data_IF_370056494987
#
_entry.id   IF_370056494987
#
_cell.length_a   1.000
_cell.length_b   1.000
_cell.length_c   1.000
_cell.angle_alpha   90.00
_cell.angle_beta   90.00
_cell.angle_gamma   90.00
#
_symmetry.space_group_name_H-M   'P 1'
#
loop_
_entity.id
_entity.type
_entity.pdbx_description
1 polymer ?
#
# COMPACT_ATOMS: atom_id res chain seq x y z
N UNK A 1 -33.16 51.84 40.35
CA UNK A 1 -31.98 51.02 41.44
C UNK A 1 -32.58 49.75 41.69
N UNK A 2 -33.66 49.63 42.42
CA UNK A 2 -34.00 48.32 42.87
C UNK A 2 -34.24 47.08 41.41
N UNK A 3 -34.68 47.80 40.32
CA UNK A 3 -35.35 46.86 39.19
C UNK A 3 -33.84 46.41 38.56
N UNK A 4 -32.59 46.95 38.69
CA UNK A 4 -31.50 46.96 37.71
C UNK A 4 -30.52 45.46 38.93
N UNK A 5 -30.71 45.77 39.93
CA UNK A 5 -30.43 44.74 41.31
C UNK A 5 -30.98 43.25 40.78
N UNK A 6 -32.04 43.38 40.79
CA UNK A 6 -32.55 42.07 40.13
C UNK A 6 -32.32 41.49 38.77
N UNK A 7 -32.49 42.45 37.80
CA UNK A 7 -31.56 42.05 36.45
C UNK A 7 -30.02 41.13 36.46
N UNK A 8 -29.83 42.36 37.00
CA UNK A 8 -27.94 41.52 37.80
C UNK A 8 -27.89 40.34 38.45
N UNK A 9 -28.79 40.04 39.39
CA UNK A 9 -28.63 38.75 40.06
C UNK A 9 -29.17 37.89 39.40
N UNK A 10 -30.36 37.86 38.43
CA UNK A 10 -31.12 36.75 37.85
C UNK A 10 -29.72 36.54 36.80
N UNK A 11 -29.23 37.36 36.08
CA UNK A 11 -28.09 37.42 35.09
C UNK A 11 -26.74 36.53 35.81
N UNK A 12 -26.68 36.55 37.35
CA UNK A 12 -25.62 36.04 37.48
C UNK A 12 -25.94 34.58 38.15
N UNK A 13 -27.43 34.45 38.42
CA UNK A 13 -27.52 33.08 38.63
C UNK A 13 -27.71 32.30 37.67
N UNK A 14 -28.15 32.87 36.26
CA UNK A 14 -27.91 32.21 34.89
C UNK A 14 -26.42 31.56 34.94
N UNK A 15 -25.80 33.01 34.69
CA UNK A 15 -24.17 32.46 34.68
C UNK A 15 -23.35 31.24 35.35
N UNK A 16 -24.10 31.26 36.66
CA UNK A 16 -23.46 30.44 37.53
C UNK A 16 -23.93 28.94 37.56
N UNK A 17 -25.38 28.55 36.65
CA UNK A 17 -25.96 27.69 36.42
C UNK A 17 -25.49 27.05 35.10
N UNK A 18 -24.85 28.08 34.44
CA UNK A 18 -24.77 27.99 33.06
C UNK A 18 -23.10 27.03 33.05
N UNK A 19 -22.40 27.83 34.13
CA UNK A 19 -20.68 27.48 34.76
C UNK A 19 -20.82 26.07 35.36
N UNK A 20 -21.91 25.59 36.35
CA UNK A 20 -22.21 24.35 36.79
C UNK A 20 -22.66 23.76 35.91
N UNK A 21 -23.54 23.53 34.53
CA UNK A 21 -23.75 22.99 33.61
C UNK A 21 -22.79 22.36 33.02
N UNK A 22 -21.74 23.12 33.22
CA UNK A 22 -20.25 23.22 31.96
C UNK A 22 -19.09 21.98 32.87
N UNK A 23 -19.35 22.37 34.53
CA UNK A 23 -19.04 21.40 35.54
C UNK A 23 -19.64 19.90 35.48
N UNK A 24 -20.63 19.79 34.88
CA UNK A 24 -21.18 18.36 35.47
C UNK A 24 -20.27 17.26 34.90
N UNK A 25 -20.57 16.47 35.55
CA UNK A 25 -19.70 14.89 35.10
C UNK A 25 -20.03 14.82 33.63
N UNK A 26 -21.10 14.67 33.07
CA UNK A 26 -21.32 14.09 31.59
C UNK A 26 -20.71 15.16 30.52
N UNK A 27 -20.56 16.30 30.59
CA UNK A 27 -19.53 17.05 30.30
C UNK A 27 -18.06 16.63 30.38
N UNK A 28 -17.52 16.68 31.38
CA UNK A 28 -16.68 15.86 31.35
C UNK A 28 -15.89 14.57 30.61
N UNK A 29 -16.98 13.28 30.63
CA UNK A 29 -17.15 12.43 29.98
C UNK A 29 -17.10 12.57 28.51
N UNK A 30 -18.08 13.34 28.47
CA UNK A 30 -18.01 13.56 26.68
C UNK A 30 -16.81 14.86 25.88
N UNK A 31 -16.17 15.90 26.92
CA UNK A 31 -14.72 15.87 26.68
C UNK A 31 -13.82 14.95 26.22
N UNK A 32 -13.53 13.76 27.25
CA UNK A 32 -12.73 12.76 27.24
C UNK A 32 -13.12 12.11 25.95
N UNK A 33 -14.64 11.72 26.04
CA UNK A 33 -14.56 10.91 24.90
C UNK A 33 -14.38 11.74 23.45
N UNK A 34 -14.38 12.65 23.44
CA UNK A 34 -14.16 13.40 22.00
C UNK A 34 -12.55 13.69 21.85
N UNK A 35 -11.74 13.63 22.97
CA UNK A 35 -10.61 13.89 23.02
C UNK A 35 -9.96 12.43 22.40
N UNK A 36 -10.30 11.88 22.82
CA UNK A 36 -9.89 9.95 22.48
C UNK A 36 -10.19 9.89 20.91
N UNK A 37 -11.73 10.22 20.72
CA UNK A 37 -11.41 10.39 19.40
C UNK A 37 -11.01 11.06 18.29
N UNK A 38 -10.85 11.99 18.59
CA UNK A 38 -9.76 13.03 17.95
C UNK A 38 -8.52 12.31 17.45
N UNK A 39 -7.61 11.98 18.68
CA UNK A 39 -6.79 11.25 19.16
C UNK A 39 -6.34 10.02 18.17
N UNK A 40 -7.62 8.82 18.38
CA UNK A 40 -7.74 7.94 17.45
C UNK A 40 -8.10 7.77 15.66
N UNK A 41 -8.52 9.33 15.37
CA UNK A 41 -8.72 9.51 14.27
C UNK A 41 -6.80 9.93 13.67
N UNK A 42 -6.63 10.83 14.46
CA UNK A 42 -5.32 11.32 13.84
C UNK A 42 -4.27 10.03 14.00
N UNK A 43 -4.04 9.04 14.50
CA UNK A 43 -3.88 7.84 14.47
C UNK A 43 -3.82 6.75 12.85
N UNK A 44 -4.90 6.69 12.80
CA UNK A 44 -5.41 6.40 11.79
C UNK A 44 -4.65 7.17 10.16
N UNK A 45 -4.54 7.95 10.41
CA UNK A 45 -4.19 9.03 9.48
C UNK A 45 -2.54 8.88 9.36
N UNK A 46 -1.87 8.45 10.49
CA UNK A 46 -0.50 8.28 10.22
C UNK A 46 -0.23 7.04 10.04
N UNK A 47 -1.07 6.06 10.20
CA UNK A 47 -0.81 4.34 9.38
C UNK A 47 -1.53 3.93 8.38
N UNK A 48 -2.58 5.42 7.88
CA UNK A 48 -2.72 5.48 6.17
C UNK A 48 -1.85 5.65 5.36
N UNK A 49 -1.19 6.41 5.31
CA UNK A 49 -0.18 7.24 4.74
C UNK A 49 0.78 6.26 4.25
N UNK A 50 1.46 5.69 5.00
CA UNK A 50 2.70 4.87 4.13
C UNK A 50 1.74 3.38 3.84
N UNK A 51 0.50 2.92 4.00
CA UNK A 51 0.07 2.05 3.32
C UNK A 51 -0.34 2.64 2.21
N UNK A 52 -1.15 3.67 1.80
CA UNK A 52 -1.32 4.29 0.71
C UNK A 52 -0.31 4.33 -0.35
N UNK A 53 0.92 5.15 0.03
CA UNK A 53 2.43 4.83 -0.37
C UNK A 53 2.86 3.58 -0.99
N UNK A 54 2.59 2.41 -0.14
CA UNK A 54 3.19 1.47 -0.72
C UNK A 54 2.30 0.63 -1.72
N UNK A 55 0.66 1.29 -1.87
CA UNK A 55 -0.41 0.63 -2.65
C UNK A 55 0.05 1.28 -4.02
N UNK A 56 0.80 2.54 -3.86
CA UNK A 56 1.13 3.60 -5.23
C UNK A 56 2.31 2.94 -5.51
N UNK A 57 3.38 1.67 -4.78
CA UNK A 57 4.15 1.62 -5.63
C UNK A 57 4.05 0.38 -5.85
N UNK A 58 3.29 -0.84 -5.62
CA UNK A 58 2.76 -2.22 -5.76
C UNK A 58 1.90 -2.11 -6.71
N UNK A 59 1.10 -1.37 -7.75
CA UNK A 59 0.21 -1.56 -8.51
C UNK A 59 1.36 -1.51 -9.78
N UNK A 60 2.20 -0.09 -10.23
CA UNK A 60 3.14 -0.15 -10.99
C UNK A 60 4.02 -1.34 -11.42
N UNK A 61 4.72 -1.55 -9.98
CA UNK A 61 5.44 -3.17 -10.43
C UNK A 61 4.79 -4.53 -10.53
N UNK A 62 3.62 -4.40 -10.25
CA UNK A 62 2.50 -5.78 -11.02
C UNK A 62 2.38 -5.59 -11.97
N UNK A 63 2.10 -4.22 -12.65
CA UNK A 63 1.99 -3.98 -13.98
C UNK A 63 3.42 -4.57 -15.02
N UNK A 64 4.30 -3.60 -14.36
CA UNK A 64 5.79 -4.26 -15.06
C UNK A 64 6.25 -5.37 -14.80
N UNK A 65 5.96 -6.15 -14.24
CA UNK A 65 6.38 -7.55 -14.44
C UNK A 65 5.31 -8.46 -14.95
N UNK A 66 4.33 -8.35 -15.21
CA UNK A 66 3.34 -8.72 -16.41
C UNK A 66 3.79 -8.58 -17.41
N UNK A 67 4.12 -7.27 -17.78
CA UNK A 67 4.59 -6.95 -19.37
C UNK A 67 6.10 -7.57 -19.45
N UNK A 68 7.08 -7.80 -18.24
CA UNK A 68 8.32 -8.27 -18.87
C UNK A 68 7.79 -9.78 -18.81
N UNK A 69 7.26 -10.45 -18.27
CA UNK A 69 7.01 -11.77 -18.41
C UNK A 69 6.22 -11.84 -19.90
N UNK A 70 5.13 -11.21 -20.23
CA UNK A 70 4.62 -11.44 -21.53
C UNK A 70 5.42 -11.26 -22.44
N UNK A 71 6.84 -10.63 -22.29
CA UNK A 71 7.67 -10.13 -23.24
C UNK A 71 8.93 -11.31 -23.81
N UNK A 72 9.23 -11.81 -22.87
CA UNK A 72 10.14 -13.13 -22.42
C UNK A 72 9.24 -14.32 -22.97
N UNK A 73 8.35 -14.60 -22.66
CA UNK A 73 7.42 -15.26 -23.62
C UNK A 73 7.08 -15.05 -25.34
N UNK A 74 6.74 -13.92 -25.36
CA UNK A 74 6.65 -13.37 -26.91
C UNK A 74 8.07 -13.75 -27.50
N UNK A 75 9.38 -13.44 -26.57
CA UNK A 75 10.49 -13.64 -27.19
C UNK A 75 11.12 -15.19 -27.42
N UNK A 76 10.28 -16.22 -26.55
CA UNK A 76 10.74 -17.61 -26.54
C UNK A 76 9.87 -18.30 -27.69
N UNK A 77 8.57 -17.56 -28.00
CA UNK A 77 7.80 -18.02 -29.51
C UNK A 77 7.99 -17.94 -30.43
N UNK A 78 8.78 -16.46 -30.93
CA UNK A 78 9.06 -16.52 -32.11
C UNK A 78 9.58 -17.48 -33.24
N UNK A 79 9.22 -17.87 -34.51
CA UNK A 79 9.73 -19.26 -34.99
C UNK A 79 11.37 -18.92 -34.93
N UNK A 80 11.94 -20.00 -34.93
CA UNK A 80 13.40 -20.04 -35.04
C UNK A 80 13.97 -19.76 -36.15
N UNK A 81 14.13 -18.17 -36.26
CA UNK A 81 15.44 -18.27 -37.47
C UNK A 81 16.83 -19.00 -37.70
N UNK A 82 16.99 -18.55 -38.78
CA UNK A 82 18.44 -19.73 -39.01
C UNK A 82 20.04 -19.44 -38.55
N UNK A 83 19.59 -18.11 -37.68
CA UNK A 83 20.98 -17.93 -37.41
C UNK A 83 21.18 -17.75 -35.94
N UNK A 84 20.44 -18.47 -35.30
CA UNK A 84 20.13 -18.15 -33.60
C UNK A 84 19.69 -17.30 -32.93
N UNK A 85 18.93 -16.29 -33.61
CA UNK A 85 18.97 -14.70 -32.80
C UNK A 85 17.49 -15.11 -32.06
N UNK A 86 16.62 -16.22 -32.26
CA UNK A 86 15.88 -16.78 -30.95
C UNK A 86 16.71 -16.68 -29.15
N UNK A 87 17.96 -17.48 -29.61
CA UNK A 87 18.74 -17.67 -28.43
C UNK A 87 19.05 -16.37 -27.63
N UNK A 88 19.74 -15.24 -28.80
CA UNK A 88 20.24 -14.12 -28.57
C UNK A 88 18.81 -12.95 -27.66
N UNK A 89 17.56 -13.16 -28.48
CA UNK A 89 16.74 -12.28 -28.28
C UNK A 89 16.20 -12.87 -26.76
N UNK A 90 16.15 -13.94 -26.85
CA UNK A 90 15.81 -14.61 -24.65
C UNK A 90 17.03 -14.50 -23.86
N UNK A 91 18.08 -14.34 -24.49
CA UNK A 91 19.04 -14.15 -23.49
C UNK A 91 18.67 -12.78 -23.03
N UNK A 92 18.85 -11.32 -23.78
CA UNK A 92 18.85 -10.22 -23.71
C UNK A 92 17.63 -9.33 -23.05
N UNK A 93 16.28 -10.60 -22.87
CA UNK A 93 14.95 -10.34 -22.06
C UNK A 93 15.38 -11.28 -20.58
N UNK A 94 16.24 -12.38 -20.67
CA UNK A 94 16.14 -12.48 -19.34
C UNK A 94 17.94 -11.95 -18.84
N UNK A 95 18.46 -11.02 -19.13
CA UNK A 95 19.57 -10.11 -18.56
C UNK A 95 18.68 -8.74 -18.33
N UNK A 96 17.68 -8.02 -18.86
CA UNK A 96 16.72 -7.26 -18.56
C UNK A 96 15.69 -7.91 -17.17
N UNK A 97 15.14 -8.52 -17.19
CA UNK A 97 14.69 -9.16 -16.23
C UNK A 97 15.59 -9.48 -14.83
N UNK A 98 16.66 -9.38 -15.03
CA UNK A 98 17.61 -9.40 -14.12
C UNK A 98 17.80 -7.93 -13.44
N UNK A 99 17.93 -7.21 -14.34
CA UNK A 99 18.13 -5.75 -13.64
C UNK A 99 16.55 -4.96 -13.14
N UNK A 100 15.66 -5.91 -13.23
CA UNK A 100 14.19 -5.68 -13.27
C UNK A 100 13.91 -6.33 -11.58
N UNK A 101 14.15 -7.31 -11.40
CA UNK A 101 14.90 -7.71 -10.16
C UNK A 101 15.13 -7.53 -9.12
N UNK A 102 16.57 -7.32 -9.87
CA UNK A 102 17.57 -6.41 -8.47
C UNK A 102 16.65 -5.44 -8.23
N UNK A 103 16.56 -4.47 -9.15
CA UNK A 103 15.46 -3.06 -8.89
C UNK A 103 14.99 -3.19 -8.24
N UNK A 104 13.86 -4.19 -8.13
CA UNK A 104 12.90 -4.71 -7.46
C UNK A 104 13.24 -5.10 -5.58
N UNK A 105 14.48 -5.93 -5.81
CA UNK A 105 14.48 -6.18 -4.34
C UNK A 105 15.08 -4.96 -3.62
N UNK A 106 15.74 -3.80 -4.14
CA UNK A 106 16.08 -2.45 -3.83
C UNK A 106 14.92 -1.83 -3.43
N UNK A 107 13.73 -1.96 -4.05
CA UNK A 107 12.13 -1.25 -3.93
C UNK A 107 11.33 -1.75 -2.79
N UNK A 108 11.11 -3.42 -3.07
CA UNK A 108 10.36 -4.27 -1.94
C UNK A 108 10.97 -4.11 -0.43
N UNK A 109 12.69 -4.03 -0.46
CA UNK A 109 13.40 -4.01 0.80
C UNK A 109 13.07 -3.31 1.63
N UNK A 110 12.25 -1.67 1.08
CA UNK A 110 11.65 -0.66 1.54
C UNK A 110 10.22 -0.66 2.37
N UNK A 111 9.79 -2.07 1.74
CA UNK A 111 8.29 -2.31 2.12
C UNK A 111 8.28 -3.03 3.06
N UNK A 112 7.99 -2.99 3.98
CA UNK A 112 7.13 -4.23 5.06
C UNK A 112 5.93 -5.26 4.46
N UNK A 113 6.94 -5.76 3.47
CA UNK A 113 6.47 -6.95 2.64
C UNK A 113 6.86 -8.14 3.94
N UNK A 114 6.02 -9.01 4.28
CA UNK A 114 6.45 -10.02 5.30
C UNK A 114 6.42 -11.26 4.61
N UNK A 115 7.24 -12.01 4.28
CA UNK A 115 7.38 -13.22 3.72
C UNK A 115 7.37 -13.50 2.56
N UNK A 116 7.06 -12.44 1.37
CA UNK A 116 7.60 -12.94 0.08
C UNK A 116 8.90 -13.40 -0.44
N UNK A 117 9.12 -14.80 -1.33
CA UNK A 117 10.33 -15.40 -1.65
C UNK A 117 10.61 -14.78 -2.85
N UNK A 118 11.80 -14.09 -2.48
CA UNK A 118 12.91 -13.12 -3.89
C UNK A 118 12.73 -14.04 -4.75
N UNK A 119 12.49 -13.64 -6.08
CA UNK A 119 13.57 -14.47 -7.17
C UNK A 119 14.63 -14.80 -7.42
N UNK A 120 14.83 -16.00 -7.39
CA UNK A 120 16.46 -16.32 -7.53
C UNK A 120 16.53 -16.77 -9.46
N UNK A 121 17.10 -15.53 -10.26
CA UNK A 121 17.31 -15.97 -11.57
C UNK A 121 18.31 -16.82 -11.99
N UNK A 122 18.53 -17.27 -12.83
CA UNK A 122 19.24 -18.46 -13.48
C UNK A 122 20.69 -17.70 -13.48
N UNK A 123 21.69 -17.96 -13.43
CA UNK A 123 23.63 -17.55 -13.73
C UNK A 123 23.64 -17.40 -15.38
N UNK A 124 23.38 -16.68 -16.27
CA UNK A 124 23.68 -17.10 -17.57
C UNK A 124 25.30 -16.94 -18.35
N UNK A 125 25.75 -18.06 -18.69
CA UNK A 125 27.12 -18.00 -18.84
C UNK A 125 27.12 -17.17 -20.69
N UNK A 126 28.29 -16.58 -20.79
CA UNK A 126 28.23 -15.89 -21.83
C UNK A 126 28.30 -16.44 -22.96
N UNK A 127 27.23 -15.38 -24.28
CA UNK A 127 26.88 -16.28 -25.48
C UNK A 127 26.48 -17.78 -25.96
N UNK A 128 25.38 -17.65 -26.74
CA UNK A 128 25.01 -19.38 -27.32
C UNK A 128 25.67 -19.94 -28.61
N UNK A 129 26.60 -20.63 -28.65
CA UNK A 129 26.23 -22.30 -29.30
C UNK A 129 24.92 -22.71 -29.21
N UNK A 130 24.90 -23.30 -30.35
CA UNK A 130 23.41 -24.28 -30.40
C UNK A 130 22.64 -25.12 -29.01
N UNK A 131 23.74 -25.37 -28.54
CA UNK A 131 23.58 -26.72 -27.09
C UNK A 131 23.22 -25.12 -26.08
N UNK A 132 23.73 -24.02 -25.90
CA UNK A 132 23.38 -23.03 -25.32
C UNK A 132 21.91 -22.43 -25.14
N UNK A 133 20.86 -22.47 -26.59
CA UNK A 133 20.10 -22.12 -26.92
C UNK A 133 18.88 -22.70 -26.38
N UNK A 134 18.67 -24.20 -26.36
CA UNK A 134 18.18 -24.85 -25.31
C UNK A 134 18.04 -24.26 -23.80
N UNK A 135 18.92 -24.03 -23.09
CA UNK A 135 19.49 -24.32 -21.72
C UNK A 135 19.22 -22.70 -21.30
N UNK A 136 19.20 -21.57 -22.28
CA UNK A 136 18.29 -20.65 -22.04
C UNK A 136 17.37 -20.04 -22.53
N UNK A 137 16.45 -20.95 -23.19
CA UNK A 137 15.42 -21.11 -23.15
C UNK A 137 14.38 -21.57 -22.09
N UNK A 138 15.28 -22.72 -21.33
CA UNK A 138 14.55 -23.44 -20.03
C UNK A 138 14.93 -22.50 -19.12
N UNK A 139 16.18 -21.86 -18.95
CA UNK A 139 16.47 -20.57 -18.07
C UNK A 139 15.23 -18.90 -18.17
N UNK A 140 14.44 -19.00 -19.10
CA UNK A 140 13.71 -17.82 -19.58
C UNK A 140 12.39 -18.49 -19.15
N UNK A 141 11.72 -19.62 -19.54
CA UNK A 141 11.22 -19.95 -18.66
C UNK A 141 10.85 -20.20 -17.03
N UNK A 142 11.74 -20.62 -16.70
CA UNK A 142 12.03 -20.43 -15.13
C UNK A 142 12.08 -19.10 -14.63
N UNK A 143 12.41 -18.27 -15.31
CA UNK A 143 12.36 -16.53 -14.87
C UNK A 143 10.94 -16.10 -15.04
N UNK A 144 9.97 -16.81 -16.01
CA UNK A 144 8.75 -15.92 -16.56
C UNK A 144 8.16 -16.62 -15.26
N UNK A 145 8.03 -17.97 -15.10
CA UNK A 145 7.54 -18.68 -14.01
C UNK A 145 7.79 -18.28 -12.22
N UNK A 146 8.94 -17.45 -12.22
CA UNK A 146 9.40 -16.85 -10.95
C UNK A 146 9.20 -15.46 -11.01
N UNK A 147 8.42 -14.43 -12.01
CA UNK A 147 8.16 -13.36 -12.38
C UNK A 147 6.18 -13.89 -12.14
N UNK A 148 6.03 -14.54 -12.44
CA UNK A 148 4.55 -14.69 -12.42
C UNK A 148 3.96 -14.87 -11.02
N UNK A 149 4.74 -15.85 -10.05
CA UNK A 149 4.61 -16.12 -8.80
C UNK A 149 4.75 -14.95 -7.82
N UNK A 150 5.79 -14.12 -8.35
CA UNK A 150 6.26 -12.84 -7.79
C UNK A 150 5.13 -12.14 -7.46
N UNK A 151 4.85 -12.26 -8.82
CA UNK A 151 3.67 -10.85 -9.33
C UNK A 151 2.20 -11.14 -8.68
N UNK A 152 1.67 -12.90 -8.74
CA UNK A 152 0.86 -13.09 -7.78
C UNK A 152 0.68 -13.01 -6.20
N UNK A 153 1.88 -13.21 -5.59
CA UNK A 153 2.07 -12.72 -4.20
C UNK A 153 1.79 -11.47 -3.80
N UNK A 154 2.73 -10.55 -4.98
CA UNK A 154 2.20 -8.91 -4.75
C UNK A 154 0.65 -8.05 -4.86
N UNK A 155 0.21 -9.23 -5.74
CA UNK A 155 -1.48 -8.86 -6.11
C UNK A 155 -1.49 -9.12 -4.42
N UNK A 156 -1.47 -10.62 -4.03
CA UNK A 156 -2.57 -10.84 -3.08
C UNK A 156 -1.78 -10.04 -1.60
N UNK A 157 -0.42 -9.50 -1.66
CA UNK A 157 -0.50 -8.27 -0.45
C UNK A 157 -1.39 -6.80 -0.76
N UNK A 158 -1.62 -6.35 -2.11
CA UNK A 158 -2.20 -5.35 -2.58
C UNK A 158 -3.51 -5.14 -2.07
N UNK A 159 -4.11 -6.64 -2.01
CA UNK A 159 -5.42 -6.71 -1.91
C UNK A 159 -5.39 -6.70 0.09
N UNK A 160 -5.01 -7.50 0.66
CA UNK A 160 -4.94 -6.63 2.13
C UNK A 160 -4.64 -5.59 2.20
N UNK A 161 -3.23 -4.73 1.35
CA UNK A 161 -3.19 -3.30 2.09
C UNK A 161 -4.54 -2.64 1.59
N UNK A 162 -5.26 -2.78 0.55
CA UNK A 162 -6.16 -2.18 -0.11
C UNK A 162 -7.35 -2.43 0.85
N UNK A 163 -8.05 -3.64 1.63
CA UNK A 163 -8.93 -3.81 2.51
C UNK A 163 -8.17 -3.47 3.91
N UNK A 164 -7.42 -3.36 4.29
CA UNK A 164 -6.80 -2.62 5.01
C UNK A 164 -6.87 -0.74 5.03
N UNK A 165 -6.96 -0.42 4.34
CA UNK A 165 -7.07 1.01 4.14
C UNK A 165 -8.73 0.80 3.83
N UNK A 166 -9.48 0.68 3.35
CA UNK A 166 -10.22 0.64 3.32
C UNK A 166 -11.53 0.71 4.40
N UNK A 167 -10.90 -0.18 5.17
CA UNK A 167 -11.26 -0.70 6.69
C UNK A 167 -10.83 1.08 7.59
N UNK A 168 -9.91 1.16 7.55
CA UNK A 168 -8.93 2.38 8.54
C UNK A 168 -10.20 3.69 8.02
N UNK A 169 -10.00 4.03 7.04
CA UNK A 169 -10.90 4.90 5.80
C UNK A 169 -12.37 5.00 6.28
N UNK A 170 -13.21 3.85 6.71
CA UNK A 170 -14.48 3.78 7.04
C UNK A 170 -14.53 4.19 8.97
N UNK A 171 -13.67 3.62 9.51
CA UNK A 171 -13.43 3.83 10.57
C UNK A 171 -13.13 5.73 10.63
N UNK A 172 -12.53 6.36 10.27
CA UNK A 172 -12.31 7.45 10.08
C UNK A 172 -13.41 8.19 9.74
N UNK A 173 -14.08 7.89 8.97
CA UNK A 173 -15.40 8.67 8.37
C UNK A 173 -16.69 8.63 9.76
N UNK A 174 -16.80 7.26 10.35
CA UNK A 174 -17.22 7.05 11.09
C UNK A 174 -17.25 8.04 12.64
N UNK A 175 -16.02 8.38 12.52
CA UNK A 175 -15.26 9.33 14.01
C UNK A 175 -15.67 10.32 13.49
N UNK A 176 -14.96 10.98 12.35
CA UNK A 176 -15.34 12.27 11.98
C UNK A 176 -16.41 13.10 11.89
N UNK A 177 -17.97 11.56 11.60
CA UNK A 177 -19.25 11.97 11.69
C UNK A 177 -19.58 12.20 13.47
N UNK A 178 -19.31 11.29 13.75
CA UNK A 178 -19.88 11.43 15.27
C UNK A 178 -18.93 13.06 15.72
N UNK A 179 -17.93 12.98 15.50
CA UNK A 179 -17.10 14.31 15.90
C UNK A 179 -18.21 15.70 15.73
N UNK A 180 -18.44 15.56 14.18
CA UNK A 180 -19.57 16.44 14.40
C UNK A 180 -20.81 16.45 14.81
N UNK A 181 -21.38 15.48 14.91
CA UNK A 181 -22.56 14.97 16.22
C UNK A 181 -22.49 15.54 17.69
N UNK A 182 -21.41 15.49 18.14
CA UNK A 182 -20.79 15.71 19.43
C UNK A 182 -20.99 17.35 19.51
N UNK A 183 -20.10 18.05 18.45
CA UNK A 183 -19.45 19.19 18.73
C UNK A 183 -20.52 20.37 18.01
N UNK A 184 -21.66 19.74 17.14
CA UNK A 184 -22.65 20.49 16.76
C UNK A 184 -24.14 20.79 17.67
#
# INVERSE_FOLDING_TARGET
>A
ARSLMRRVEEMQALQVEQHAALESPEHAELAARIHDAVHRRDHLMVELTPVDQTIGVLEPTIDLLGTFAARIEASAAEPEPTDGARGRSAWLACGLARTVVESLDSVLSEVPLEGLPMPTLPDLAPEPELARQEEHLAAARRSVEELQRLREALIDQLQVLRERSAAARAEQQELDRWLFEAMG
#
